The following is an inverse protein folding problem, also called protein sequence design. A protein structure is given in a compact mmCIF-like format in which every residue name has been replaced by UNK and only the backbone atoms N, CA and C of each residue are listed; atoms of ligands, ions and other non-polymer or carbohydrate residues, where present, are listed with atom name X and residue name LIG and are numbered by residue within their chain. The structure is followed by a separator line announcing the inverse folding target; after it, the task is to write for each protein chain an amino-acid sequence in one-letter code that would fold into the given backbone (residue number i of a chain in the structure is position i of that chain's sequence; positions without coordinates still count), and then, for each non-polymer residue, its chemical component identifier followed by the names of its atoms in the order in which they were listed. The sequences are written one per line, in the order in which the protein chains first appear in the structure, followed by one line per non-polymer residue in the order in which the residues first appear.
data_IF_824618662446
#
_entry.id   IF_824618662446
#
_cell.length_a   1.000
_cell.length_b   1.000
_cell.length_c   1.000
_cell.angle_alpha   90.00
_cell.angle_beta   90.00
_cell.angle_gamma   90.00
#
_symmetry.space_group_name_H-M   'P 1'
#
loop_
_entity.id
_entity.type
_entity.pdbx_description
1 polymer ?
#
# COMPACT_ATOMS: atom_id res chain seq x y z
N UNK A 1 -30.13 -45.01 63.25
CA UNK A 1 -31.11 -46.10 63.16
C UNK A 1 -30.88 -46.71 61.77
N UNK A 2 -30.73 -48.27 61.81
CA UNK A 2 -31.01 -49.08 60.55
C UNK A 2 -30.57 -48.45 59.06
N UNK A 3 -29.68 -49.43 58.51
CA UNK A 3 -29.50 -50.93 58.20
C UNK A 3 -30.51 -51.07 57.22
N UNK A 4 -29.80 -51.09 55.87
CA UNK A 4 -29.23 -52.39 55.22
C UNK A 4 -29.23 -52.71 53.42
N UNK A 5 -28.37 -53.79 52.85
CA UNK A 5 -28.25 -54.69 52.71
C UNK A 5 -28.76 -54.81 51.66
N UNK A 6 -28.24 -55.22 50.05
CA UNK A 6 -27.85 -56.62 50.03
C UNK A 6 -27.27 -56.23 48.44
N UNK A 7 -26.53 -56.64 47.73
CA UNK A 7 -25.51 -57.65 47.75
C UNK A 7 -26.19 -58.43 45.75
N UNK A 8 -25.34 -58.08 44.83
CA UNK A 8 -24.41 -59.10 44.43
C UNK A 8 -24.93 -60.23 43.31
N UNK A 9 -24.42 -60.04 42.03
CA UNK A 9 -24.13 -60.95 41.18
C UNK A 9 -23.30 -60.74 40.20
N UNK A 10 -22.09 -61.14 40.04
CA UNK A 10 -21.28 -61.68 39.00
C UNK A 10 -21.73 -62.34 38.09
N UNK A 11 -21.04 -62.22 36.82
CA UNK A 11 -21.19 -63.39 35.90
C UNK A 11 -20.15 -63.37 34.97
N UNK A 12 -18.97 -63.90 34.75
CA UNK A 12 -17.67 -64.26 34.17
C UNK A 12 -18.32 -64.73 32.84
N UNK A 13 -17.15 -64.52 31.62
CA UNK A 13 -16.51 -64.94 31.16
C UNK A 13 -17.23 -64.78 29.30
N UNK A 14 -16.93 -64.54 28.52
CA UNK A 14 -15.78 -65.29 27.37
C UNK A 14 -15.11 -64.19 26.17
N UNK A 15 -13.53 -64.38 26.61
CA UNK A 15 -12.60 -64.30 25.49
C UNK A 15 -13.11 -64.76 24.16
N UNK A 16 -13.17 -64.28 23.03
CA UNK A 16 -13.06 -64.44 21.87
C UNK A 16 -11.65 -63.93 21.30
N UNK A 17 -10.69 -63.89 21.02
CA UNK A 17 -9.25 -63.24 20.34
C UNK A 17 -9.75 -63.72 18.55
N UNK A 18 -9.64 -62.96 17.92
CA UNK A 18 -9.52 -62.96 16.45
C UNK A 18 -9.49 -61.83 16.06
N UNK A 19 -8.55 -60.83 14.99
CA UNK A 19 -8.04 -61.11 14.36
C UNK A 19 -7.62 -60.10 13.64
N UNK A 20 -5.82 -59.83 13.68
CA UNK A 20 -5.33 -58.99 12.77
C UNK A 20 -6.01 -58.72 11.60
N UNK A 21 -6.17 -57.42 11.43
CA UNK A 21 -6.29 -56.78 9.90
C UNK A 21 -6.06 -55.06 10.17
N UNK A 22 -4.61 -54.62 10.23
CA UNK A 22 -4.12 -53.32 9.66
C UNK A 22 -4.82 -52.45 9.09
N UNK A 23 -5.70 -51.80 9.35
CA UNK A 23 -6.13 -50.51 8.60
C UNK A 23 -5.23 -49.15 8.92
N UNK A 24 -4.30 -49.06 8.74
CA UNK A 24 -3.44 -47.82 9.01
C UNK A 24 -4.61 -46.70 8.72
N UNK A 25 -4.69 -46.13 9.71
CA UNK A 25 -5.44 -44.89 9.26
C UNK A 25 -4.53 -43.55 8.90
N UNK A 26 -4.58 -43.72 7.31
CA UNK A 26 -3.78 -42.33 7.52
C UNK A 26 -4.68 -41.01 8.02
N UNK A 27 -3.93 -40.45 8.83
CA UNK A 27 -4.24 -38.93 9.30
C UNK A 27 -4.58 -38.28 8.11
N UNK A 28 -5.94 -38.28 7.26
CA UNK A 28 -6.03 -37.09 6.77
C UNK A 28 -5.77 -35.92 7.32
N UNK A 29 -4.59 -35.72 6.77
CA UNK A 29 -4.08 -33.80 7.17
C UNK A 29 -5.26 -32.51 6.57
N UNK A 30 -5.77 -32.27 7.13
CA UNK A 30 -6.79 -31.44 6.79
C UNK A 30 -6.18 -30.74 5.05
N UNK A 31 -6.93 -31.04 4.11
CA UNK A 31 -6.57 -30.41 2.96
C UNK A 31 -7.11 -29.33 3.66
N UNK A 32 -6.13 -28.15 3.04
CA UNK A 32 -6.39 -26.87 3.19
C UNK A 32 -7.39 -26.84 1.79
N UNK A 33 -8.55 -26.80 1.82
CA UNK A 33 -9.47 -26.17 0.15
C UNK A 33 -8.66 -24.81 0.05
N UNK A 34 -8.06 -25.22 -1.20
CA UNK A 34 -6.95 -23.94 -1.64
C UNK A 34 -8.20 -22.72 -1.68
N UNK A 35 -7.68 -21.29 -0.80
CA UNK A 35 -8.54 -20.50 -0.83
C UNK A 35 -8.75 -19.84 -2.49
N UNK A 36 -9.56 -19.71 -3.09
CA UNK A 36 -10.47 -19.62 -4.59
C UNK A 36 -10.68 -18.28 -5.07
N UNK A 37 -11.62 -17.98 -3.72
CA UNK A 37 -12.34 -16.82 -3.76
C UNK A 37 -11.23 -15.87 -2.61
N UNK A 38 -10.58 -14.26 -2.98
CA UNK A 38 -10.47 -13.50 -2.22
C UNK A 38 -10.97 -12.11 -2.15
N UNK A 39 -10.74 -11.69 -0.64
CA UNK A 39 -11.50 -10.80 -0.14
C UNK A 39 -10.36 -9.33 -0.63
N UNK A 40 -10.31 -8.38 -1.15
CA UNK A 40 -9.82 -7.29 -1.03
C UNK A 40 -10.34 -5.77 -1.67
N UNK A 41 -9.44 -5.41 -0.27
CA UNK A 41 -9.78 -3.77 -0.02
C UNK A 41 -9.76 -3.05 -0.85
N UNK A 42 -10.03 -2.26 -1.28
CA UNK A 42 -10.00 -0.95 -2.56
C UNK A 42 -10.17 0.29 -2.58
N UNK A 43 -9.40 1.42 -2.66
CA UNK A 43 -10.03 2.56 -2.59
C UNK A 43 -10.46 2.51 -4.06
N UNK A 44 -11.28 3.96 -4.54
CA UNK A 44 -11.76 4.27 -5.96
C UNK A 44 -10.58 4.12 -6.77
N UNK A 45 -9.46 4.49 -6.23
CA UNK A 45 -8.18 4.81 -7.56
C UNK A 45 -7.56 3.23 -8.11
N UNK A 46 -7.65 2.15 -6.65
CA UNK A 46 -6.93 1.04 -6.50
C UNK A 46 -8.25 0.18 -7.45
N UNK A 47 -9.44 0.49 -6.56
CA UNK A 47 -9.89 -0.17 -7.51
C UNK A 47 -10.33 -1.09 -9.26
N UNK A 48 -9.26 0.28 -9.98
CA UNK A 48 -9.51 0.14 -11.16
C UNK A 48 -8.49 -0.86 -11.76
N UNK A 49 -7.03 -0.49 -10.80
CA UNK A 49 -6.01 -1.31 -11.07
C UNK A 49 -6.38 -3.51 -10.69
N UNK A 50 -6.98 -3.23 -9.82
CA UNK A 50 -7.76 -4.52 -9.58
C UNK A 50 -8.76 -5.30 -10.85
N UNK A 51 -9.65 -4.35 -11.32
CA UNK A 51 -10.90 -4.84 -12.09
C UNK A 51 -9.45 -5.19 -13.52
N UNK A 52 -8.48 -4.17 -13.78
CA UNK A 52 -7.57 -4.59 -15.07
C UNK A 52 -6.94 -6.00 -15.04
N UNK A 53 -6.50 -6.64 -13.77
CA UNK A 53 -6.04 -7.53 -13.17
C UNK A 53 -6.87 -8.72 -13.06
N UNK A 54 -8.16 -8.97 -13.36
CA UNK A 54 -9.44 -9.70 -13.05
C UNK A 54 -9.40 -10.64 -13.71
N UNK A 55 -9.29 -10.50 -15.24
CA UNK A 55 -9.40 -11.79 -16.22
C UNK A 55 -7.76 -12.42 -15.96
N UNK A 56 -6.81 -11.85 -15.67
CA UNK A 56 -5.34 -12.83 -15.57
C UNK A 56 -5.58 -13.78 -14.64
N UNK A 57 -5.86 -13.11 -13.10
CA UNK A 57 -6.06 -13.64 -12.05
C UNK A 57 -7.19 -14.74 -12.02
N UNK A 58 -8.58 -14.55 -12.65
CA UNK A 58 -9.37 -15.87 -12.62
C UNK A 58 -8.69 -17.03 -13.98
N UNK A 59 -7.66 -16.65 -14.86
CA UNK A 59 -7.35 -17.22 -15.31
C UNK A 59 -6.20 -18.42 -14.83
N UNK A 60 -6.09 -17.41 -13.52
CA UNK A 60 -4.70 -18.33 -12.40
C UNK A 60 -5.59 -18.94 -11.65
N UNK A 61 -6.94 -19.56 -12.04
CA UNK A 61 -8.43 -20.26 -10.81
C UNK A 61 -8.71 -19.42 -9.35
N UNK A 62 -8.54 -18.05 -9.72
CA UNK A 62 -8.79 -17.14 -8.45
C UNK A 62 -9.85 -16.49 -8.86
N UNK A 63 -10.51 -16.09 -7.63
CA UNK A 63 -11.43 -14.55 -8.25
C UNK A 63 -11.49 -13.72 -6.88
N UNK A 64 -11.46 -12.69 -7.16
CA UNK A 64 -11.39 -11.66 -6.40
C UNK A 64 -13.20 -11.18 -5.97
N UNK A 65 -12.84 -10.96 -4.37
CA UNK A 65 -13.88 -10.10 -4.14
C UNK A 65 -13.79 -8.65 -3.47
N UNK A 66 -14.54 -7.47 -4.31
CA UNK A 66 -13.78 -6.17 -4.16
C UNK A 66 -14.72 -5.76 -2.87
N UNK A 67 -13.64 -4.99 -1.88
CA UNK A 67 -14.37 -4.51 -0.81
C UNK A 67 -14.02 -2.50 -0.92
N UNK A 68 -14.82 -2.13 -0.96
CA UNK A 68 -14.92 -0.56 -1.28
C UNK A 68 -14.62 0.06 0.25
N UNK A 69 -13.65 0.72 0.36
CA UNK A 69 -12.91 1.30 1.80
C UNK A 69 -12.94 2.86 1.47
N UNK A 70 -13.22 3.84 2.20
CA UNK A 70 -13.37 5.18 2.32
C UNK A 70 -11.57 5.74 2.28
N UNK A 71 -11.15 5.11 3.15
CA UNK A 71 -9.47 5.23 3.32
C UNK A 71 -8.16 4.27 3.37
N UNK A 72 -7.06 4.87 2.84
CA UNK A 72 -5.98 4.23 3.00
C UNK A 72 -5.91 3.48 4.44
N UNK A 73 -5.96 4.02 5.79
CA UNK A 73 -5.98 3.62 6.93
C UNK A 73 -7.28 2.67 7.04
N UNK A 74 -8.28 2.66 6.69
CA UNK A 74 -9.19 1.79 6.73
C UNK A 74 -9.14 0.45 6.15
N UNK A 75 -8.39 0.46 4.72
CA UNK A 75 -7.97 -0.25 4.10
C UNK A 75 -6.81 -0.78 5.14
N UNK A 76 -5.67 -0.42 5.31
CA UNK A 76 -4.97 -1.59 6.20
C UNK A 76 -5.24 -2.22 7.37
N UNK A 77 -5.91 -1.07 8.00
CA UNK A 77 -6.89 -1.96 9.38
C UNK A 77 -7.98 -3.36 8.75
N UNK A 78 -8.47 -3.17 7.54
CA UNK A 78 -9.23 -4.19 7.24
C UNK A 78 -8.50 -5.65 7.11
N UNK A 79 -7.31 -5.78 6.28
CA UNK A 79 -5.88 -6.43 6.12
C UNK A 79 -5.41 -6.67 7.80
N UNK A 80 -5.35 -5.90 8.21
CA UNK A 80 -4.57 -6.35 9.90
C UNK A 80 -5.27 -7.07 10.86
N UNK A 81 -7.02 -6.74 10.55
CA UNK A 81 -7.51 -7.17 11.55
C UNK A 81 -8.02 -8.38 10.95
N UNK A 82 -7.87 -8.80 9.73
CA UNK A 82 -8.14 -10.34 9.23
C UNK A 82 -9.43 -10.32 8.33
N UNK A 83 -10.14 -8.85 8.26
CA UNK A 83 -11.27 -8.69 7.72
C UNK A 83 -11.77 -9.27 6.00
N UNK A 84 -10.62 -8.74 5.92
CA UNK A 84 -10.12 -8.77 4.44
C UNK A 84 -8.99 -9.59 4.17
N UNK A 85 -8.40 -10.12 3.23
CA UNK A 85 -7.16 -10.86 2.91
C UNK A 85 -6.26 -9.83 2.46
N UNK A 86 -6.66 -9.35 1.31
CA UNK A 86 -5.38 -8.27 0.53
C UNK A 86 -6.72 -6.62 0.83
N UNK A 87 -5.05 -5.77 0.26
CA UNK A 87 -5.98 -4.39 -0.33
C UNK A 87 -4.67 -3.99 -1.38
N UNK A 88 -5.17 -2.78 -1.46
CA UNK A 88 -4.13 -1.86 -2.56
C UNK A 88 -4.54 -1.27 -2.99
N UNK A 89 -3.30 0.35 -2.08
CA UNK A 89 -3.60 1.40 -2.58
C UNK A 89 -2.59 2.54 -1.97
N UNK A 90 -1.39 2.36 -1.25
CA UNK A 90 -0.56 2.89 -0.56
C UNK A 90 0.85 2.26 -0.87
N UNK A 91 1.89 3.11 -0.81
CA UNK A 91 3.10 3.10 -0.95
C UNK A 91 3.79 2.12 0.14
N UNK A 92 4.97 1.81 0.59
CA UNK A 92 5.53 0.82 1.51
C UNK A 92 5.70 2.04 2.26
N UNK A 93 6.28 2.88 2.68
CA UNK A 93 6.38 3.79 3.74
C UNK A 93 5.51 3.44 5.09
N UNK A 94 4.25 4.21 3.78
CA UNK A 94 2.85 4.58 4.41
C UNK A 94 2.61 3.37 4.88
N UNK A 95 2.51 1.90 4.57
CA UNK A 95 2.23 0.86 5.25
C UNK A 95 3.09 0.69 6.77
N UNK A 96 4.88 1.07 6.73
CA UNK A 96 5.25 0.69 7.33
C UNK A 96 4.88 1.43 9.01
N UNK A 97 5.03 2.52 8.18
CA UNK A 97 4.45 3.55 9.37
C UNK A 97 3.06 2.88 10.38
N UNK A 98 2.19 2.76 9.51
CA UNK A 98 0.80 1.73 10.07
C UNK A 98 1.09 1.15 11.02
N UNK A 99 2.36 0.14 10.27
CA UNK A 99 2.40 -1.15 11.06
C UNK A 99 3.19 -0.50 12.62
N UNK A 100 4.02 0.27 12.34
CA UNK A 100 4.29 0.65 13.65
C UNK A 100 3.61 1.41 14.92
N UNK A 101 2.58 2.38 14.25
CA UNK A 101 1.85 2.81 14.84
C UNK A 101 0.58 2.22 15.67
N UNK A 102 0.27 0.90 14.72
CA UNK A 102 -0.94 -0.02 15.55
C UNK A 102 -0.54 -1.12 15.30
N UNK A 103 0.48 -1.92 16.16
CA UNK A 103 1.44 -3.04 16.49
C UNK A 103 1.01 -3.84 14.93
N UNK A 104 1.14 -3.38 13.78
CA UNK A 104 0.42 -4.48 12.45
C UNK A 104 1.85 -4.99 12.36
N UNK A 105 1.59 -6.34 11.45
CA UNK A 105 2.25 -7.25 10.69
C UNK A 105 1.99 -7.13 8.86
N UNK A 106 1.97 -5.91 8.54
CA UNK A 106 1.48 -5.92 7.12
C UNK A 106 2.72 -5.98 6.58
N UNK A 107 2.63 -6.34 5.03
CA UNK A 107 4.02 -6.82 3.79
C UNK A 107 3.35 -6.69 2.65
N UNK A 108 4.23 -5.89 1.70
CA UNK A 108 3.97 -5.78 -0.09
C UNK A 108 4.12 -7.48 -0.60
N UNK A 109 3.75 -7.58 -1.33
CA UNK A 109 3.62 -8.95 -2.61
C UNK A 109 4.58 -8.91 -3.31
N UNK A 110 5.81 -9.17 -3.73
CA UNK A 110 6.24 -9.29 -4.97
C UNK A 110 5.28 -9.90 -6.35
N UNK A 111 6.04 -9.71 -7.57
CA UNK A 111 6.28 -8.15 -7.92
C UNK A 111 5.90 -6.94 -7.77
N UNK A 112 6.44 -5.96 -7.06
CA UNK A 112 5.93 -4.44 -7.17
C UNK A 112 4.87 -4.00 -8.41
N UNK A 113 4.02 -3.71 -8.48
CA UNK A 113 2.69 -3.03 -9.39
C UNK A 113 3.25 -1.83 -9.79
N UNK A 114 3.82 -0.71 -8.83
CA UNK A 114 4.10 0.66 -9.73
C UNK A 114 4.29 1.27 -8.66
N UNK A 115 4.62 2.60 -9.00
CA UNK A 115 5.05 3.68 -8.53
C UNK A 115 4.44 5.05 -8.56
N UNK A 116 4.45 5.77 -8.27
CA UNK A 116 4.06 7.43 -8.55
C UNK A 116 4.81 8.13 -7.97
N UNK A 117 5.49 10.10 -8.82
CA UNK A 117 6.26 11.00 -8.66
C UNK A 117 5.29 11.64 -7.58
N UNK A 118 6.31 13.07 -6.57
CA UNK A 118 5.75 14.10 -6.42
C UNK A 118 6.31 15.05 -7.68
N UNK A 119 6.00 16.57 -7.57
CA UNK A 119 6.63 17.59 -8.35
C UNK A 119 6.62 18.64 -7.24
N UNK A 120 7.71 19.52 -7.94
CA UNK A 120 7.33 21.09 -8.39
C UNK A 120 6.93 21.84 -8.71
N UNK A 121 5.34 22.41 -9.14
CA UNK A 121 4.82 22.99 -10.05
C UNK A 121 4.62 24.10 -10.07
N UNK A 122 4.42 25.36 -10.75
CA UNK A 122 4.07 26.64 -10.91
C UNK A 122 3.25 27.00 -11.90
N UNK A 123 2.76 28.06 -11.99
CA UNK A 123 1.59 28.61 -12.31
C UNK A 123 2.25 29.27 -13.12
N UNK A 124 3.34 29.96 -12.53
CA UNK A 124 3.99 31.53 -12.67
C UNK A 124 5.36 31.40 -13.46
N UNK A 125 5.99 30.21 -13.28
CA UNK A 125 7.20 30.03 -13.44
C UNK A 125 7.34 28.71 -14.30
N UNK A 126 8.36 28.87 -15.04
CA UNK A 126 8.98 27.95 -16.17
C UNK A 126 10.21 27.10 -16.23
N UNK A 127 10.84 27.65 -15.02
CA UNK A 127 11.99 26.88 -14.78
C UNK A 127 12.17 26.94 -12.89
N UNK A 128 13.33 26.27 -12.39
CA UNK A 128 13.76 26.47 -10.70
C UNK A 128 14.62 28.01 -10.77
N UNK A 129 14.96 28.68 -11.62
CA UNK A 129 16.08 29.94 -11.50
C UNK A 129 14.90 31.07 -11.51
N UNK A 130 13.97 30.81 -12.33
CA UNK A 130 12.63 31.70 -12.09
C UNK A 130 12.21 32.01 -10.69
N UNK A 131 12.36 30.88 -10.13
CA UNK A 131 11.76 31.38 -8.70
C UNK A 131 12.65 32.82 -7.81
N UNK A 132 11.53 33.43 -7.06
CA UNK A 132 11.77 34.48 -6.77
C UNK A 132 12.41 34.71 -5.11
N UNK A 133 13.33 35.44 -4.27
CA UNK A 133 13.71 34.98 -3.55
C UNK A 133 12.19 35.69 -2.87
N UNK A 134 11.67 35.02 -1.51
CA UNK A 134 10.64 34.89 -0.75
C UNK A 134 9.34 34.34 -1.46
N UNK A 135 9.87 33.54 -2.13
CA UNK A 135 8.47 32.80 -2.83
C UNK A 135 7.82 31.54 -2.17
N UNK A 136 6.29 32.07 -2.21
CA UNK A 136 5.80 31.08 -0.85
C UNK A 136 5.69 29.69 -1.94
N UNK A 137 5.75 28.79 -1.31
CA UNK A 137 5.31 27.29 -1.77
C UNK A 137 4.95 26.17 -1.19
N UNK A 138 3.78 25.91 -1.30
CA UNK A 138 3.06 25.16 -0.08
C UNK A 138 3.57 23.78 -0.33
N UNK A 139 3.69 22.95 0.09
CA UNK A 139 3.85 21.25 1.12
C UNK A 139 3.00 20.73 1.52
N UNK A 140 3.08 19.62 1.28
CA UNK A 140 2.38 18.57 2.06
C UNK A 140 1.93 18.23 3.64
N UNK A 141 1.51 18.74 4.79
CA UNK A 141 1.42 18.65 6.07
C UNK A 141 1.61 17.60 6.68
N UNK A 142 1.37 16.37 6.37
CA UNK A 142 1.63 14.81 7.18
C UNK A 142 2.87 14.48 6.75
N UNK A 143 3.50 14.02 8.04
CA UNK A 143 4.79 14.02 8.34
C UNK A 143 5.85 12.79 7.43
N UNK A 144 5.03 11.70 6.27
CA UNK A 144 5.91 11.50 5.86
C UNK A 144 5.99 12.34 4.41
N UNK A 145 4.62 12.49 3.97
CA UNK A 145 4.61 13.14 2.51
C UNK A 145 5.89 15.01 2.52
N UNK A 146 5.38 15.49 4.21
CA UNK A 146 6.09 16.50 4.52
C UNK A 146 8.10 15.77 3.85
N UNK A 147 8.52 15.00 4.43
CA UNK A 147 9.50 14.21 4.39
C UNK A 147 10.11 14.09 2.94
N UNK A 148 9.39 13.61 2.28
CA UNK A 148 9.29 13.11 0.60
C UNK A 148 9.30 14.87 0.14
N UNK A 149 9.00 15.94 0.28
CA UNK A 149 8.20 16.99 -0.20
C UNK A 149 9.82 18.03 -0.12
N UNK A 150 10.30 17.74 1.22
CA UNK A 150 11.50 18.66 1.77
C UNK A 150 12.76 18.22 0.88
N UNK A 151 13.27 16.69 0.66
CA UNK A 151 14.13 15.52 0.32
C UNK A 151 14.04 16.39 -1.33
N UNK A 152 12.87 16.25 -1.78
CA UNK A 152 12.69 16.91 -3.33
C UNK A 152 13.08 18.50 -3.30
N UNK A 153 13.15 19.15 -2.54
CA UNK A 153 13.34 20.32 -2.25
C UNK A 153 14.56 20.98 -2.43
N UNK A 154 15.49 19.85 -1.47
CA UNK A 154 16.76 19.76 -1.37
C UNK A 154 17.51 19.51 -3.08
N UNK A 155 16.96 18.16 -3.21
CA UNK A 155 17.45 17.91 -4.84
C UNK A 155 17.24 18.82 -5.60
N UNK A 156 16.21 19.87 -5.65
CA UNK A 156 15.64 20.84 -6.57
C UNK A 156 17.05 22.08 -6.59
N UNK A 157 18.24 21.87 -5.29
CA UNK A 157 18.60 22.83 -4.34
C UNK A 157 18.20 23.99 -4.24
N UNK A 158 16.91 24.16 -3.64
CA UNK A 158 16.12 25.29 -3.01
C UNK A 158 16.70 25.57 -1.17
N UNK A 159 16.61 24.55 -0.93
CA UNK A 159 17.23 24.33 0.18
C UNK A 159 18.28 23.40 0.70
N UNK A 160 18.72 23.33 1.73
CA UNK A 160 19.50 22.24 2.66
C UNK A 160 19.11 21.54 4.06
N UNK A 161 18.76 20.59 4.29
CA UNK A 161 18.70 19.55 5.18
C UNK A 161 19.88 19.11 6.05
N UNK A 162 19.22 19.43 7.85
CA UNK A 162 20.31 18.80 8.52
C UNK A 162 20.38 17.29 8.63
N UNK A 163 21.80 16.99 8.24
CA UNK A 163 21.86 15.78 7.53
C UNK A 163 22.65 14.91 8.96
N UNK A 164 22.34 15.24 9.86
CA UNK A 164 22.75 15.02 11.52
C UNK A 164 21.37 14.13 12.31
N UNK A 165 20.25 14.57 11.41
CA UNK A 165 18.99 13.16 11.45
C UNK A 165 19.13 12.23 10.56
N UNK A 166 18.51 11.79 10.74
CA UNK A 166 18.66 10.14 10.07
C UNK A 166 16.78 9.53 9.96
N UNK A 167 16.28 10.32 10.62
CA UNK A 167 15.03 10.44 10.15
C UNK A 167 14.16 11.24 9.47
N UNK A 168 12.22 10.95 10.27
CA UNK A 168 11.94 12.24 8.99
C UNK A 168 12.29 13.71 9.30
N UNK A 169 12.25 14.10 8.39
CA UNK A 169 12.37 15.93 8.18
C UNK A 169 11.18 16.48 8.27
N UNK A 170 11.31 17.72 9.16
CA UNK A 170 10.38 18.43 9.33
C UNK A 170 10.83 19.91 8.71
N UNK A 171 9.88 21.04 8.46
CA UNK A 171 10.97 22.27 8.45
C UNK A 171 11.61 22.88 9.31
N UNK A 172 11.77 22.35 11.10
CA UNK A 172 12.64 22.40 11.47
C UNK A 172 13.92 21.97 11.25
N UNK A 173 14.29 21.34 10.21
CA UNK A 173 15.32 20.30 9.59
C UNK A 173 15.96 21.41 9.17
N UNK A 174 15.40 22.11 8.07
CA UNK A 174 15.76 23.02 7.19
C UNK A 174 17.02 23.82 7.83
N UNK A 175 18.61 23.86 7.10
CA UNK A 175 19.59 23.99 7.65
C UNK A 175 20.07 25.34 6.92
N UNK A 176 19.37 25.53 5.68
CA UNK A 176 19.85 26.44 4.70
C UNK A 176 18.78 26.91 3.68
N UNK A 177 18.44 27.84 3.61
CA UNK A 177 17.20 28.26 2.30
C UNK A 177 17.09 29.96 2.21
N UNK A 178 18.31 29.47 0.96
CA UNK A 178 19.19 30.83 0.35
C UNK A 178 18.65 31.57 -0.63
N UNK A 179 17.22 31.01 -0.91
CA UNK A 179 16.28 32.60 -1.16
C UNK A 179 15.14 32.77 -0.18
N UNK A 180 15.43 32.62 0.86
CA UNK A 180 14.32 32.32 2.10
C UNK A 180 12.84 32.40 1.91
N UNK A 181 12.77 31.15 1.34
CA UNK A 181 11.37 30.38 0.36
C UNK A 181 10.40 30.45 1.64
N UNK A 182 9.50 31.03 1.71
CA UNK A 182 8.34 30.80 2.79
C UNK A 182 7.44 29.27 2.29
N UNK A 183 8.02 28.18 2.92
CA UNK A 183 7.09 26.86 3.33
C UNK A 183 5.86 26.93 3.76
N UNK A 184 4.99 26.33 3.18
CA UNK A 184 3.29 26.81 3.36
C UNK A 184 2.60 24.93 3.54
N UNK A 185 2.74 24.53 5.07
CA UNK A 185 2.21 23.45 5.56
C UNK A 185 0.54 23.13 5.04
N UNK A 186 0.36 22.11 4.06
CA UNK A 186 -1.60 22.24 3.75
C UNK A 186 -1.43 20.66 3.20
N UNK A 187 -3.20 20.34 3.74
CA UNK A 187 -3.73 19.02 3.35
C UNK A 187 -3.13 18.91 1.89
N UNK A 188 -2.66 17.53 1.45
CA UNK A 188 -2.05 16.97 0.07
C UNK A 188 -3.11 17.62 -0.88
N UNK A 189 -4.49 17.23 -0.89
CA UNK A 189 -5.45 17.49 -1.74
C UNK A 189 -5.50 19.15 -1.96
N UNK A 190 -4.81 19.81 -1.04
CA UNK A 190 -4.99 21.30 -1.02
C UNK A 190 -3.51 22.21 -1.72
N UNK A 191 -2.95 21.06 -1.83
CA UNK A 191 -1.61 21.56 -2.70
C UNK A 191 -1.45 22.00 -4.32
N UNK A 192 -2.73 21.13 -4.88
CA UNK A 192 -2.62 21.53 -6.16
C UNK A 192 -3.55 22.84 -6.56
N UNK A 193 -4.64 23.05 -5.81
CA UNK A 193 -5.03 24.38 -5.47
C UNK A 193 -4.24 25.51 -5.48
N UNK A 194 -3.82 25.41 -4.62
CA UNK A 194 -2.76 26.44 -4.23
C UNK A 194 -1.81 27.19 -5.25
N UNK A 195 -1.97 26.02 -6.08
CA UNK A 195 -0.90 26.92 -7.24
C UNK A 195 -1.56 27.75 -8.06
N UNK A 196 -2.79 28.31 -8.06
CA UNK A 196 -3.88 29.62 -8.46
C UNK A 196 -2.87 31.24 -7.71
N UNK A 197 -2.56 30.79 -6.21
CA UNK A 197 -2.26 31.66 -5.65
C UNK A 197 -0.93 32.23 -5.08
N UNK A 198 0.09 31.05 -5.00
CA UNK A 198 1.07 30.51 -4.21
C UNK A 198 2.21 30.77 -5.78
N UNK A 199 3.51 30.82 -5.51
CA UNK A 199 4.42 30.93 -6.63
C UNK A 199 5.07 29.46 -6.71
N UNK A 200 4.84 28.35 -5.95
CA UNK A 200 4.95 27.09 -6.35
C UNK A 200 3.93 25.81 -5.53
N UNK A 201 3.95 24.46 -5.45
CA UNK A 201 3.27 23.87 -4.91
C UNK A 201 4.04 22.55 -5.15
N UNK A 202 4.84 21.48 -3.85
CA UNK A 202 4.53 20.17 -4.25
C UNK A 202 3.86 19.51 -4.02
N UNK A 203 3.45 18.81 -5.34
CA UNK A 203 1.85 18.21 -5.75
C UNK A 203 2.02 16.94 -6.22
N UNK A 204 1.78 15.86 -5.67
CA UNK A 204 1.48 14.33 -6.47
C UNK A 204 1.23 14.55 -7.84
N UNK A 205 1.73 13.42 -8.41
CA UNK A 205 1.12 13.63 -9.97
C UNK A 205 -0.63 13.11 -10.04
N UNK A 206 -0.79 12.14 -9.15
CA UNK A 206 -2.21 11.81 -8.97
C UNK A 206 -2.89 13.23 -8.84
N UNK A 207 -2.52 14.13 -7.97
CA UNK A 207 -3.69 15.19 -7.87
C UNK A 207 -3.77 16.49 -8.82
N UNK A 208 -2.39 16.43 -9.55
CA UNK A 208 -2.67 17.06 -10.65
C UNK A 208 -3.17 16.44 -11.57
N UNK A 209 -3.32 15.52 -12.15
CA UNK A 209 -4.07 14.62 -12.91
C UNK A 209 -5.38 14.69 -12.22
N UNK A 210 -6.06 14.56 -11.37
CA UNK A 210 -7.38 14.50 -11.12
C UNK A 210 -7.67 15.90 -10.82
N UNK A 211 -6.82 17.16 -10.55
CA UNK A 211 -7.73 18.51 -11.12
C UNK A 211 -7.30 19.02 -12.61
N UNK A 212 -7.11 18.22 -13.55
CA UNK A 212 -7.44 18.34 -14.76
C UNK A 212 -5.77 19.12 -15.50
N UNK A 213 -4.79 19.13 -14.95
CA UNK A 213 -3.55 20.00 -14.97
C UNK A 213 -2.72 18.71 -15.34
N UNK A 214 -1.65 19.23 -15.87
CA UNK A 214 -0.70 18.53 -17.02
C UNK A 214 0.44 18.32 -15.21
N UNK A 215 0.42 16.87 -15.14
CA UNK A 215 1.72 16.75 -14.54
C UNK A 215 2.61 16.42 -14.40
N UNK A 216 3.05 16.36 -16.09
CA UNK A 216 4.35 16.37 -16.92
C UNK A 216 4.84 17.71 -16.47
N UNK A 217 4.06 19.00 -16.53
CA UNK A 217 4.78 20.15 -16.59
C UNK A 217 5.20 20.98 -15.02
N UNK A 218 6.02 19.99 -14.26
CA UNK A 218 6.70 20.19 -12.97
C UNK A 218 8.15 21.06 -13.62
N UNK A 219 8.43 21.76 -12.74
CA UNK A 219 10.05 22.26 -12.51
C UNK A 219 11.05 21.53 -11.87
N UNK A 220 10.61 20.53 -11.52
CA UNK A 220 11.41 19.39 -10.42
C UNK A 220 10.78 18.43 -10.41
N UNK A 221 11.25 17.18 -10.18
CA UNK A 221 10.44 15.79 -9.66
C UNK A 221 11.42 15.36 -9.17
N UNK A 222 10.43 14.28 -7.79
CA UNK A 222 11.40 13.63 -7.15
C UNK A 222 12.36 12.50 -7.74
N UNK A 223 13.34 12.12 -7.25
CA UNK A 223 14.49 11.24 -8.13
C UNK A 223 14.28 9.72 -7.52
N UNK A 224 14.08 9.79 -6.24
CA UNK A 224 13.11 8.48 -5.17
C UNK A 224 12.33 7.78 -5.36
N UNK A 225 11.34 8.25 -6.79
CA UNK A 225 9.90 7.68 -6.85
C UNK A 225 9.63 6.10 -6.46
N UNK A 226 10.81 5.48 -7.26
CA UNK A 226 10.92 4.02 -7.34
C UNK A 226 11.13 3.31 -6.16
N UNK A 227 11.82 4.17 -4.89
CA UNK A 227 11.82 3.78 -3.61
C UNK A 227 10.56 3.69 -2.75
N UNK A 228 9.30 4.00 -3.52
CA UNK A 228 7.98 3.97 -2.58
C UNK A 228 7.12 3.27 -3.63
N UNK A 229 7.37 1.88 -3.92
CA UNK A 229 6.24 0.69 -4.61
C UNK A 229 4.90 0.98 -3.92
N UNK A 230 4.24 0.61 -4.96
CA UNK A 230 2.85 0.42 -4.62
C UNK A 230 2.31 -0.65 -5.14
N UNK A 231 1.92 -1.44 -4.06
CA UNK A 231 1.76 -2.90 -4.38
C UNK A 231 0.39 -3.75 -3.71
N UNK A 232 0.30 -4.93 -3.76
CA UNK A 232 -0.46 -5.36 -3.16
C UNK A 232 -0.41 -5.78 -1.32
N UNK A 233 -1.14 -5.34 -0.53
CA UNK A 233 -0.67 -5.54 0.93
C UNK A 233 -0.93 -6.93 1.42
N UNK A 234 -0.51 -7.81 2.16
CA UNK A 234 -0.85 -8.88 2.89
C UNK A 234 -1.01 -9.21 4.29
N UNK A 235 -1.47 -9.67 5.29
CA UNK A 235 -0.57 -9.82 6.25
C UNK A 235 0.09 -10.60 6.17
N UNK A 236 1.44 -10.45 6.85
CA UNK A 236 2.71 -11.47 6.99
C UNK A 236 2.35 -12.74 6.98
N UNK A 237 2.90 -13.65 6.33
CA UNK A 237 2.86 -15.35 6.19
C UNK A 237 1.95 -15.22 4.81
N UNK A 238 1.46 -14.69 4.24
CA UNK A 238 0.12 -14.61 3.62
C UNK A 238 1.25 -14.12 1.78
N UNK A 239 2.47 -13.37 1.90
CA UNK A 239 3.29 -12.65 1.03
C UNK A 239 3.57 -14.30 0.10
N UNK A 240 3.43 -15.31 0.19
CA UNK A 240 4.29 -16.33 -0.74
C UNK A 240 2.62 -17.20 -0.76
N UNK A 241 2.00 -16.73 -0.51
CA UNK A 241 0.09 -17.75 -0.90
C UNK A 241 0.20 -17.79 -2.46
N UNK A 242 -0.05 -19.11 -2.80
CA UNK A 242 -0.40 -19.01 -4.43
C UNK A 242 -1.07 -17.93 -4.83
N UNK A 243 -2.48 -17.63 -4.29
CA UNK A 243 -3.36 -16.59 -4.56
C UNK A 243 -2.81 -14.69 -4.55
N UNK A 244 -2.13 -14.98 -4.01
CA UNK A 244 -1.41 -13.72 -3.17
C UNK A 244 -0.35 -13.12 -4.50
N UNK A 245 0.54 -14.36 -5.26
CA UNK A 245 1.98 -14.64 -6.19
C UNK A 245 0.58 -13.81 -7.46
N UNK A 246 -0.39 -14.72 -7.56
CA UNK A 246 -1.15 -15.02 -9.01
C UNK A 246 -1.68 -13.62 -8.65
N UNK A 247 -1.99 -12.93 -8.35
CA UNK A 247 -2.71 -11.11 -8.37
C UNK A 247 -1.65 -10.52 -8.23
N UNK A 248 -0.37 -10.50 -7.42
CA UNK A 248 0.66 -9.43 -7.53
C UNK A 248 1.48 -9.90 -9.52
N UNK A 249 1.21 -10.80 -9.85
CA UNK A 249 1.90 -11.11 -11.01
C UNK A 249 0.56 -10.71 -12.26
N UNK A 250 -0.57 -10.93 -12.52
CA UNK A 250 -1.64 -10.40 -13.02
C UNK A 250 -2.07 -8.89 -12.66
N UNK A 251 -1.79 -8.35 -11.68
CA UNK A 251 -1.41 -6.65 -11.72
C UNK A 251 -0.36 -6.10 -12.80
N UNK A 252 0.63 -6.99 -13.23
CA UNK A 252 1.70 -6.79 -14.06
C UNK A 252 1.55 -7.21 -15.50
N UNK A 253 0.21 -7.69 -15.66
CA UNK A 253 0.22 -8.38 -16.70
C UNK A 253 0.14 -7.20 -17.73
N UNK A 254 0.71 -7.73 -19.17
CA UNK A 254 0.68 -6.14 -20.37
C UNK A 254 -0.46 -5.64 -20.15
N UNK A 255 -1.69 -6.39 -20.12
CA UNK A 255 -2.98 -6.23 -20.25
C UNK A 255 -3.88 -4.72 -19.42
N UNK A 256 -3.47 -5.42 -18.21
CA UNK A 256 -3.68 -4.60 -16.65
C UNK A 256 -2.82 -3.37 -16.66
N UNK A 257 -1.66 -3.66 -17.27
CA UNK A 257 -0.58 -2.58 -17.54
C UNK A 257 -0.82 -1.36 -18.39
N UNK A 258 -1.71 -1.81 -19.67
CA UNK A 258 -2.18 -1.05 -20.40
C UNK A 258 -3.33 -0.41 -19.61
N UNK A 259 -4.09 -0.91 -19.54
CA UNK A 259 -5.46 -0.56 -18.73
C UNK A 259 -5.12 0.48 -17.69
N UNK A 260 -4.06 0.60 -16.60
CA UNK A 260 -3.72 1.54 -15.69
C UNK A 260 -3.06 2.57 -16.54
N UNK A 261 -2.26 2.56 -17.63
CA UNK A 261 -1.35 3.13 -18.10
C UNK A 261 -2.42 4.23 -18.71
N UNK A 262 -3.48 3.83 -19.52
CA UNK A 262 -4.35 4.02 -20.07
C UNK A 262 -5.48 5.54 -19.28
N UNK A 263 -5.98 4.34 -18.54
CA UNK A 263 -6.91 5.23 -17.44
C UNK A 263 -6.77 6.12 -16.82
N UNK A 264 -4.93 5.72 -16.21
CA UNK A 264 -4.59 6.73 -15.58
C UNK A 264 -3.44 8.57 -16.04
N UNK A 265 -3.33 7.82 -17.27
CA UNK A 265 -2.89 8.86 -18.32
C UNK A 265 -1.15 8.84 -18.09
N UNK A 266 -0.62 7.86 -17.17
CA UNK A 266 0.85 7.70 -17.13
C UNK A 266 1.13 8.44 -15.98
N UNK A 267 0.21 8.67 -14.64
CA UNK A 267 1.15 9.06 -13.47
C UNK A 267 1.33 8.03 -13.03
N UNK A 268 1.04 7.07 -12.65
CA UNK A 268 1.30 5.33 -12.36
C UNK A 268 2.55 5.24 -13.59
N UNK A 269 4.04 4.74 -12.82
CA UNK A 269 5.46 4.24 -13.64
C UNK A 269 4.95 2.79 -13.22
N UNK A 270 4.96 1.61 -14.18
CA UNK A 270 4.80 0.25 -13.95
C UNK A 270 6.60 -0.25 -13.63
N UNK A 271 7.06 -1.07 -12.64
CA UNK A 271 8.28 -1.55 -12.73
C UNK A 271 8.64 -2.50 -13.69
N UNK A 272 9.61 -2.05 -14.17
CA UNK A 272 10.77 -3.23 -15.29
C UNK A 272 10.54 -4.35 -14.47
N UNK A 273 11.04 -5.55 -15.26
CA UNK A 273 11.18 -6.82 -14.77
C UNK A 273 12.61 -6.45 -15.14
#
# INVERSE_FOLDING_TARGET
MKRNFYLSKVIVITILVLGLLGCGSKKEEPSSEEKKEVSIAVTEISEVSIKAAESEFQNKGFKEKLILVDSNVALLKSINDGSVDAGMAVHKAFMEKFNRENNGDLVMVQPYTYYTGIGLYSEKYKSLDEIPQKARISIMNDAMNMDKGLRMLEDAGLITLDKSKNDQYTLLDIKENPRNIEIIEMDQAQTVKSLEELDGAVVFFTHMRNAGKDYTSYLFRDQDAKDYPIALVVKKGNENAPWAIALAESLRSEEASKVIKEHFGGVFTTYED
#
